data_IF_109688706953
#
_entry.id   IF_109688706953
#
_cell.length_a   1.000
_cell.length_b   1.000
_cell.length_c   1.000
_cell.angle_alpha   90.00
_cell.angle_beta   90.00
_cell.angle_gamma   90.00
#
_symmetry.space_group_name_H-M   'P 1'
#
loop_
_entity.id
_entity.type
_entity.pdbx_description
1 polymer ?
#
# COMPACT_ATOMS: atom_id res chain seq x y z
N UNK A 1 -12.22 -7.84 8.92
CA UNK A 1 -12.41 -6.62 9.37
C UNK A 1 -13.41 -5.64 10.26
N UNK A 2 -13.58 -5.62 11.54
CA UNK A 2 -14.48 -5.73 12.13
C UNK A 2 -15.01 -3.83 12.42
N UNK A 3 -15.52 -3.21 12.86
CA UNK A 3 -16.10 -1.69 13.19
C UNK A 3 -14.99 -1.17 13.74
N UNK A 4 -14.52 -2.44 14.99
CA UNK A 4 -13.61 -1.75 15.90
C UNK A 4 -12.15 -1.70 15.64
N UNK A 5 -11.65 -2.53 14.49
CA UNK A 5 -10.01 -2.14 14.11
C UNK A 5 -10.31 -1.04 13.42
N UNK A 6 -11.31 -0.19 12.67
CA UNK A 6 -10.97 0.78 11.48
C UNK A 6 -11.50 1.84 12.88
N UNK A 7 -11.87 1.74 13.90
CA UNK A 7 -11.70 2.90 14.59
C UNK A 7 -10.96 2.96 15.57
N UNK A 8 -10.00 2.14 15.64
CA UNK A 8 -9.14 2.04 16.42
C UNK A 8 -7.81 2.34 15.31
N UNK A 9 -7.81 2.37 14.35
CA UNK A 9 -6.93 3.05 12.77
C UNK A 9 -7.05 4.23 12.95
N UNK A 10 -8.23 5.29 12.74
CA UNK A 10 -9.00 6.15 12.63
C UNK A 10 -8.09 6.71 14.35
N UNK A 11 -8.12 6.46 15.50
CA UNK A 11 -7.51 6.94 16.69
C UNK A 11 -6.80 7.05 16.64
N UNK A 12 -5.66 6.20 16.40
CA UNK A 12 -4.35 5.89 15.68
C UNK A 12 -3.76 7.12 14.86
N UNK A 13 -4.10 7.45 13.87
CA UNK A 13 -4.05 7.89 12.66
C UNK A 13 -4.08 10.12 13.36
N UNK A 14 -5.53 9.95 14.26
CA UNK A 14 -5.73 11.30 14.81
C UNK A 14 -4.39 11.79 16.26
N UNK A 15 -3.86 10.68 16.78
CA UNK A 15 -3.27 10.79 17.83
C UNK A 15 -1.50 11.16 16.93
N UNK A 16 -1.42 10.52 16.20
CA UNK A 16 -0.11 10.61 15.47
C UNK A 16 -0.43 12.00 14.55
N UNK A 17 -1.08 12.61 14.12
CA UNK A 17 -1.31 13.94 13.80
C UNK A 17 -1.16 15.19 14.62
N UNK A 18 -1.69 14.78 15.98
CA UNK A 18 -1.58 15.49 17.17
C UNK A 18 -0.04 15.58 17.94
N UNK A 19 0.86 15.22 17.48
CA UNK A 19 1.76 14.76 18.27
C UNK A 19 3.46 15.74 16.92
N UNK A 20 2.19 16.66 16.09
CA UNK A 20 3.28 17.42 15.26
C UNK A 20 4.29 16.53 14.06
N UNK A 21 3.40 15.51 14.06
CA UNK A 21 4.18 14.67 12.64
C UNK A 21 3.36 15.47 11.41
N UNK A 22 4.33 15.56 10.62
CA UNK A 22 3.81 15.77 9.35
C UNK A 22 3.20 14.81 8.84
N UNK A 23 2.05 15.49 7.98
CA UNK A 23 1.59 14.48 6.95
C UNK A 23 1.72 13.64 6.11
N UNK A 24 3.69 14.32 5.81
CA UNK A 24 4.20 13.10 4.47
C UNK A 24 4.89 12.04 5.67
N UNK A 25 5.06 12.16 6.72
CA UNK A 25 5.76 10.80 7.79
C UNK A 25 4.95 10.23 8.34
N UNK A 26 3.79 10.61 7.93
CA UNK A 26 2.67 9.80 8.57
C UNK A 26 2.52 8.78 6.54
N UNK A 27 2.78 8.92 5.92
CA UNK A 27 2.29 8.44 4.58
C UNK A 27 3.69 7.36 4.59
N UNK A 28 4.85 7.96 4.97
CA UNK A 28 6.56 7.33 5.19
C UNK A 28 5.87 6.23 6.02
N UNK A 29 5.83 6.38 7.25
CA UNK A 29 5.63 5.71 8.15
C UNK A 29 4.16 4.62 7.43
N UNK A 30 3.49 4.90 7.17
CA UNK A 30 2.42 3.88 7.18
C UNK A 30 2.79 3.02 5.58
N UNK A 31 4.06 3.62 4.68
CA UNK A 31 4.75 2.97 3.59
C UNK A 31 5.93 2.05 4.31
N UNK A 32 6.22 2.48 4.72
CA UNK A 32 7.29 1.62 5.90
C UNK A 32 6.94 0.23 6.54
N UNK A 33 5.46 1.05 7.44
CA UNK A 33 4.92 -0.43 7.68
C UNK A 33 4.46 -1.50 7.00
N UNK A 34 3.65 -0.77 5.29
CA UNK A 34 3.03 -1.86 4.56
C UNK A 34 4.24 -2.43 3.63
N UNK A 35 5.77 -2.38 3.92
CA UNK A 35 6.56 -2.78 3.24
C UNK A 35 7.48 -3.70 4.62
N UNK A 36 7.41 -3.47 5.37
CA UNK A 36 7.41 -4.73 6.67
C UNK A 36 6.48 -6.09 6.44
N UNK A 37 5.99 -5.63 6.41
CA UNK A 37 4.31 -6.44 6.62
C UNK A 37 4.19 -6.92 5.26
N UNK A 38 4.56 -6.52 4.76
CA UNK A 38 4.88 -7.50 2.85
C UNK A 38 6.17 -8.17 2.80
N UNK A 39 7.33 -7.94 3.43
CA UNK A 39 8.58 -8.40 3.95
C UNK A 39 8.39 -9.50 4.60
N UNK A 40 7.49 -9.54 5.85
CA UNK A 40 7.05 -11.22 6.64
C UNK A 40 6.77 -11.96 6.04
N UNK A 41 5.56 -11.31 5.23
CA UNK A 41 4.72 -12.50 4.38
C UNK A 41 5.70 -13.08 3.10
N UNK A 42 6.38 -12.35 2.64
CA UNK A 42 6.99 -12.91 1.19
C UNK A 42 8.20 -13.74 2.46
N UNK A 43 8.83 -13.67 3.19
CA UNK A 43 9.93 -14.57 4.29
C UNK A 43 9.53 -15.65 4.93
N UNK A 44 7.65 -15.74 5.37
CA UNK A 44 7.12 -16.49 5.78
C UNK A 44 6.83 -17.78 4.64
N UNK A 45 6.61 -17.25 3.49
CA UNK A 45 6.49 -17.79 2.10
C UNK A 45 7.78 -18.80 1.74
N UNK A 46 8.91 -17.97 2.31
CA UNK A 46 10.08 -18.38 0.97
C UNK A 46 10.60 -19.42 2.01
N UNK A 47 10.19 -19.32 3.85
CA UNK A 47 10.61 -20.18 4.67
C UNK A 47 9.87 -22.23 4.29
N UNK A 48 8.09 -21.37 4.32
CA UNK A 48 7.63 -22.78 3.69
C UNK A 48 7.92 -23.37 2.78
N UNK A 49 8.43 -22.35 1.56
CA UNK A 49 8.87 -23.34 0.44
C UNK A 49 10.44 -24.02 0.45
N UNK A 50 11.26 -23.48 1.31
CA UNK A 50 12.58 -24.23 1.74
C UNK A 50 12.43 -25.76 2.41
N UNK A 51 11.13 -25.37 3.08
CA UNK A 51 10.98 -26.77 3.69
C UNK A 51 10.28 -27.74 2.83
N UNK A 52 9.39 -27.46 1.43
CA UNK A 52 9.08 -27.92 0.88
C UNK A 52 10.03 -28.83 -0.12
N UNK A 53 10.76 -28.12 -0.32
CA UNK A 53 11.80 -28.76 -1.67
C UNK A 53 12.43 -30.26 -1.07
N UNK A 54 12.57 -30.63 0.14
CA UNK A 54 12.95 -31.59 0.70
C UNK A 54 14.32 -31.46 0.97
N UNK A 55 14.96 -32.37 1.44
CA UNK A 55 16.55 -33.25 1.56
C UNK A 55 17.53 -34.34 0.63
N UNK A 56 15.99 -34.91 -0.25
CA UNK A 56 16.42 -36.29 -0.40
C UNK A 56 17.45 -35.90 -2.00
N UNK A 57 17.60 -35.63 -2.47
CA UNK A 57 18.47 -34.72 -3.37
C UNK A 57 18.83 -34.00 -3.61
N UNK A 58 20.40 -33.68 -3.54
CA UNK A 58 21.23 -32.85 -3.64
C UNK A 58 21.17 -31.41 -4.60
N UNK A 59 20.34 -31.33 -5.77
CA UNK A 59 19.48 -30.61 -6.13
C UNK A 59 18.46 -29.30 -4.84
N UNK A 60 17.67 -30.31 -4.81
CA UNK A 60 16.39 -30.07 -3.83
C UNK A 60 17.11 -29.28 -2.46
N UNK A 61 18.21 -29.60 -2.41
CA UNK A 61 18.93 -29.36 -1.02
C UNK A 61 19.42 -28.08 -1.26
N UNK A 62 19.90 -28.24 -2.82
CA UNK A 62 20.65 -26.24 -2.57
C UNK A 62 19.32 -25.51 -3.18
N UNK A 63 18.42 -25.87 -3.49
CA UNK A 63 17.12 -25.11 -3.89
C UNK A 63 16.74 -24.70 -2.30
N UNK A 64 16.31 -25.59 -1.43
CA UNK A 64 16.06 -25.09 -0.10
C UNK A 64 17.35 -23.71 0.65
N UNK A 65 18.45 -24.63 0.18
CA UNK A 65 19.85 -23.34 1.10
C UNK A 65 19.38 -22.13 0.77
N UNK A 66 19.25 -22.01 -0.99
CA UNK A 66 19.19 -20.91 -1.69
C UNK A 66 17.73 -19.75 -0.92
N UNK A 67 16.33 -20.47 -0.79
CA UNK A 67 15.44 -20.17 -0.47
C UNK A 67 15.69 -19.69 1.15
N UNK A 68 16.24 -20.51 2.16
CA UNK A 68 16.55 -19.68 3.29
C UNK A 68 17.69 -18.59 3.29
N UNK A 69 18.27 -18.49 2.39
CA UNK A 69 19.45 -17.24 2.02
C UNK A 69 18.60 -15.98 1.87
N UNK A 70 17.82 -16.16 0.70
CA UNK A 70 17.05 -15.11 0.90
C UNK A 70 15.66 -14.21 1.67
N UNK A 71 15.38 -15.56 2.19
CA UNK A 71 14.57 -15.65 3.80
C UNK A 71 15.32 -14.18 4.67
N UNK A 72 16.58 -14.74 4.83
CA UNK A 72 17.67 -14.19 5.64
C UNK A 72 18.25 -12.89 5.42
N UNK A 73 18.10 -13.07 4.32
CA UNK A 73 18.28 -11.24 3.62
C UNK A 73 17.43 -10.41 3.95
N UNK A 74 16.16 -10.70 3.41
CA UNK A 74 15.45 -9.98 3.41
C UNK A 74 14.91 -9.88 4.78
N UNK A 75 15.24 -10.73 5.95
CA UNK A 75 15.00 -10.32 7.42
C UNK A 75 15.91 -9.72 7.91
N UNK A 76 17.32 -9.54 7.59
CA UNK A 76 18.52 -8.35 7.78
C UNK A 76 17.99 -7.52 7.05
N UNK A 77 17.14 -6.56 6.38
CA UNK A 77 17.01 -5.61 5.81
C UNK A 77 18.06 -5.06 4.89
N UNK A 78 18.78 -6.46 4.55
CA UNK A 78 20.04 -5.89 3.54
C UNK A 78 19.30 -5.94 1.89
N UNK A 79 17.96 -6.90 1.40
CA UNK A 79 17.36 -5.71 0.64
C UNK A 79 16.78 -4.66 0.76
N UNK A 80 17.63 -3.73 0.03
CA UNK A 80 17.38 -2.00 -0.19
C UNK A 80 16.23 -1.68 -0.46
N UNK A 81 15.62 -0.61 0.65
CA UNK A 81 14.43 -0.22 0.33
C UNK A 81 14.42 0.03 -1.06
N UNK A 82 13.01 -0.90 -1.68
CA UNK A 82 12.82 -0.01 -3.03
C UNK A 82 13.32 1.45 -3.07
N UNK A 83 14.37 1.60 -3.94
CA UNK A 83 14.47 3.45 -3.82
C UNK A 83 13.13 4.09 -4.76
N UNK A 84 12.33 4.44 -3.68
CA UNK A 84 11.67 5.95 -4.01
C UNK A 84 12.79 6.79 -4.33
N UNK A 85 13.18 6.43 -5.44
CA UNK A 85 13.75 7.63 -6.30
C UNK A 85 13.17 7.31 -7.83
N UNK A 86 12.32 6.69 -7.80
CA UNK A 86 11.44 6.70 -9.11
C UNK A 86 9.77 7.15 -8.76
N UNK A 87 9.47 7.96 -9.69
CA UNK A 87 8.10 8.61 -9.83
C UNK A 87 6.90 6.93 -9.00
N UNK A 88 6.06 7.48 -8.16
CA UNK A 88 5.34 6.73 -7.30
C UNK A 88 4.97 5.54 -9.01
N UNK A 89 4.14 4.55 -8.43
CA UNK A 89 4.40 3.43 -9.62
C UNK A 89 2.99 4.14 -10.14
N UNK A 90 3.20 4.78 -11.27
CA UNK A 90 2.02 4.86 -12.60
C UNK A 90 0.77 3.57 -12.60
N UNK A 91 0.20 4.28 -11.46
CA UNK A 91 -1.06 3.10 -11.78
C UNK A 91 -1.88 3.04 -12.97
N UNK A 92 -1.31 2.31 -13.96
CA UNK A 92 -2.26 2.03 -15.09
C UNK A 92 -3.18 1.23 -14.78
N UNK A 93 -4.37 2.27 -14.68
CA UNK A 93 -5.85 1.81 -14.66
C UNK A 93 -6.44 1.01 -16.27
N UNK A 94 -7.07 -0.40 -15.72
CA UNK A 94 -7.48 -0.38 -17.01
C UNK A 94 -8.39 -0.25 -17.78
N UNK A 95 -8.86 -0.01 -19.03
CA UNK A 95 -10.30 0.89 -19.43
C UNK A 95 -11.45 0.78 -19.08
N UNK A 96 -11.64 -0.53 -18.23
CA UNK A 96 -12.96 -0.79 -17.29
C UNK A 96 -12.54 -0.09 -16.36
N UNK A 97 -11.43 -0.26 -15.49
CA UNK A 97 -11.06 0.78 -14.11
C UNK A 97 -11.17 2.34 -14.37
N UNK A 98 -11.20 2.48 -14.83
CA UNK A 98 -11.41 3.97 -15.66
C UNK A 98 -12.88 4.07 -15.90
N UNK A 99 -13.70 3.57 -16.38
CA UNK A 99 -14.69 3.75 -16.50
C UNK A 99 -15.75 3.72 -15.13
N UNK A 100 -15.31 2.80 -14.16
CA UNK A 100 -15.70 2.70 -12.54
C UNK A 100 -15.33 4.13 -11.86
N UNK A 101 -14.21 4.49 -12.39
CA UNK A 101 -13.45 5.73 -11.35
C UNK A 101 -14.28 6.72 -12.11
N UNK A 102 -14.45 6.67 -13.25
CA UNK A 102 -15.35 7.91 -13.63
C UNK A 102 -16.60 8.09 -13.10
N UNK A 103 -17.59 7.10 -13.11
CA UNK A 103 -18.91 7.15 -12.45
C UNK A 103 -18.70 7.16 -11.20
N UNK A 104 -17.41 6.81 -10.54
CA UNK A 104 -17.53 7.06 -8.78
C UNK A 104 -17.22 8.72 -8.75
N UNK A 105 -16.21 9.01 -9.31
CA UNK A 105 -16.06 10.58 -9.24
C UNK A 105 -17.17 11.25 -9.30
N UNK A 106 -18.42 10.95 -10.76
CA UNK A 106 -19.52 12.21 -11.07
C UNK A 106 -20.92 11.69 -9.75
N UNK A 107 -20.61 10.78 -9.06
CA UNK A 107 -21.55 10.45 -7.66
C UNK A 107 -21.06 10.72 -6.63
N UNK A 108 -19.85 10.93 -6.22
CA UNK A 108 -18.72 11.99 -5.53
C UNK A 108 -19.37 13.37 -5.50
N UNK A 109 -19.18 13.94 -6.74
CA UNK A 109 -19.38 15.38 -7.09
C UNK A 109 -21.14 16.03 -6.80
N UNK A 110 -21.99 14.73 -7.38
CA UNK A 110 -23.56 14.87 -6.84
C UNK A 110 -23.49 14.73 -5.41
N UNK A 111 -22.97 13.75 -4.61
CA UNK A 111 -23.12 13.90 -2.75
C UNK A 111 -22.43 14.84 -2.45
N UNK A 112 -21.46 15.68 -3.01
CA UNK A 112 -20.69 16.75 -2.30
C UNK A 112 -21.46 18.17 -2.29
N UNK A 113 -22.41 18.10 -3.57
CA UNK A 113 -23.44 19.13 -4.16
C UNK A 113 -24.91 19.20 -3.21
N UNK A 114 -24.52 17.54 -2.55
CA UNK A 114 -25.87 17.42 -1.65
C UNK A 114 -25.65 17.74 0.25
N UNK A 115 -23.95 17.61 0.26
CA UNK A 115 -24.09 17.35 1.59
C UNK A 115 -22.81 18.33 1.86
N UNK A 116 -22.51 18.92 1.13
CA UNK A 116 -21.57 20.15 1.37
C UNK A 116 -20.55 20.46 2.51
N UNK A 117 -22.09 20.21 3.90
CA UNK A 117 -20.63 20.78 4.82
C UNK A 117 -20.71 19.58 5.75
N UNK A 118 -20.60 18.05 4.87
CA UNK A 118 -19.78 16.74 5.28
C UNK A 118 -18.37 16.74 4.60
N UNK A 119 -18.10 17.25 3.93
CA UNK A 119 -16.88 16.86 2.82
C UNK A 119 -16.00 18.75 3.79
N UNK A 120 -14.76 18.45 3.43
CA UNK A 120 -13.99 19.09 3.94
C UNK A 120 -12.45 18.91 2.72
N UNK A 121 -11.75 20.27 3.37
CA UNK A 121 -10.56 20.30 1.99
C UNK A 121 -9.92 19.46 2.04
N UNK A 122 -9.71 18.36 2.50
CA UNK A 122 -8.79 16.92 2.17
C UNK A 122 -9.62 15.88 1.81
N UNK A 123 -10.96 16.10 1.69
CA UNK A 123 -11.91 15.33 0.86
C UNK A 123 -11.93 16.39 -0.73
N UNK A 124 -12.04 17.48 -1.14
CA UNK A 124 -11.93 17.73 -2.38
C UNK A 124 -10.21 17.47 -3.29
N UNK A 125 -9.29 17.75 -2.11
CA UNK A 125 -7.88 17.14 -2.42
C UNK A 125 -7.82 16.05 -2.80
N UNK A 126 -8.26 14.96 -2.87
CA UNK A 126 -8.54 13.90 -2.62
C UNK A 126 -8.96 12.94 -3.83
N UNK A 127 -10.42 14.04 -4.22
CA UNK A 127 -10.37 13.41 -5.84
C UNK A 127 -9.88 14.56 -6.76
N UNK A 128 -9.40 15.34 -6.24
CA UNK A 128 -8.51 16.14 -7.45
C UNK A 128 -7.06 14.87 -7.68
N UNK A 129 -7.44 14.33 -7.16
CA UNK A 129 -6.15 13.56 -7.09
C UNK A 129 -6.53 12.20 -7.64
N UNK A 130 -7.99 11.59 -7.45
CA UNK A 130 -8.69 10.68 -8.25
C UNK A 130 -9.04 11.07 -9.81
N UNK A 131 -9.35 12.38 -10.05
CA UNK A 131 -9.33 13.24 -11.74
C UNK A 131 -8.44 12.58 -12.16
N UNK A 132 -6.71 13.29 -11.85
CA UNK A 132 -5.86 12.90 -12.73
C UNK A 132 -5.58 11.15 -13.02
N UNK A 133 -6.34 10.77 -12.10
CA UNK A 133 -6.19 9.15 -12.50
C UNK A 133 -6.70 8.93 -13.45
N UNK A 134 -7.77 9.01 -13.82
CA UNK A 134 -9.00 9.03 -15.01
C UNK A 134 -8.51 10.02 -16.48
N UNK A 135 -7.26 10.86 -16.30
CA UNK A 135 -6.87 11.24 -17.38
C UNK A 135 -7.77 12.34 -17.59
N UNK A 136 -8.85 12.91 -17.15
CA UNK A 136 -9.03 13.96 -17.03
C UNK A 136 -8.41 15.74 -16.66
N UNK A 137 -7.95 15.72 -17.44
CA UNK A 137 -6.64 17.22 -16.95
C UNK A 137 -7.96 18.39 -17.21
N UNK A 138 -8.14 19.03 -16.93
CA UNK A 138 -8.47 20.43 -16.86
C UNK A 138 -7.93 20.91 -17.59
N UNK A 139 -7.87 21.48 -18.78
CA UNK A 139 -7.54 22.23 -19.45
C UNK A 139 -8.65 23.53 -19.48
#
# INVERSE_FOLDING_TARGET
MSARDNLLAAISFNDAANAGSTPDGLVDAHRLAAIAERDAQIIEWLTKKAHEEGTSNKERRTRADVLFRMADKLSRGAVRPPLSKGPDPVIELSKSEQQFLAFALELAADQIASRGDEFDEADEAALEKLRTLTGEVTS
#
